data_IF_587869821354
#
_entry.id   IF_587869821354
#
_cell.length_a   1.000
_cell.length_b   1.000
_cell.length_c   1.000
_cell.angle_alpha   90.00
_cell.angle_beta   90.00
_cell.angle_gamma   90.00
#
_symmetry.space_group_name_H-M   'P 1'
#
loop_
_entity.id
_entity.type
_entity.pdbx_description
1 polymer ?
#
# COMPACT_ATOMS: atom_id res chain seq x y z
N UNK A 1 -7.55 -1.84 35.20
CA UNK A 1 -6.81 -2.98 34.19
C UNK A 1 -7.84 -4.11 34.21
N UNK A 2 -8.82 -4.23 32.94
CA UNK A 2 -9.96 -5.22 33.27
C UNK A 2 -9.75 -6.49 32.74
N UNK A 3 -10.29 -7.14 33.08
CA UNK A 3 -10.26 -9.02 33.22
C UNK A 3 -10.18 -9.19 31.43
N UNK A 4 -10.91 -8.39 30.65
CA UNK A 4 -11.82 -8.52 29.25
C UNK A 4 -10.34 -8.49 28.23
N UNK A 5 -8.77 -7.27 28.55
CA UNK A 5 -7.98 -8.03 28.53
C UNK A 5 -7.25 -9.33 27.96
N UNK A 6 -7.25 -10.16 29.28
CA UNK A 6 -6.45 -11.48 29.16
C UNK A 6 -7.56 -12.78 28.72
N UNK A 7 -8.87 -12.32 28.06
CA UNK A 7 -9.35 -13.32 27.24
C UNK A 7 -9.44 -13.18 25.41
N UNK A 8 -8.66 -12.32 25.36
CA UNK A 8 -7.91 -12.64 24.37
C UNK A 8 -6.52 -13.89 23.64
N UNK A 9 -7.30 -14.96 23.46
CA UNK A 9 -6.44 -16.04 23.49
C UNK A 9 -6.02 -16.13 21.89
N UNK A 10 -5.46 -17.20 21.94
CA UNK A 10 -4.77 -17.69 20.33
C UNK A 10 -5.88 -17.71 19.21
N UNK A 11 -7.29 -18.37 19.25
CA UNK A 11 -7.97 -17.90 18.94
C UNK A 11 -7.76 -16.91 17.82
N UNK A 12 -7.89 -15.90 18.36
CA UNK A 12 -7.85 -13.91 17.81
C UNK A 12 -6.38 -14.27 16.72
N UNK A 13 -5.56 -14.72 17.01
CA UNK A 13 -4.26 -14.60 16.05
C UNK A 13 -4.39 -16.16 15.18
N UNK A 14 -4.68 -16.98 15.45
CA UNK A 14 -5.67 -17.98 14.69
C UNK A 14 -5.86 -17.54 12.76
N UNK A 15 -6.99 -16.73 13.36
CA UNK A 15 -8.15 -16.52 12.83
C UNK A 15 -7.88 -15.06 11.42
N UNK A 16 -6.52 -14.24 12.64
CA UNK A 16 -5.87 -13.31 11.65
C UNK A 16 -4.46 -13.59 11.01
N UNK A 17 -4.25 -15.11 11.18
CA UNK A 17 -3.52 -15.94 10.41
C UNK A 17 -3.91 -16.18 8.98
N UNK A 18 -5.17 -16.27 9.21
CA UNK A 18 -5.57 -17.58 8.42
C UNK A 18 -6.81 -16.41 6.88
N UNK A 19 -7.19 -15.05 7.74
CA UNK A 19 -7.16 -14.03 6.58
C UNK A 19 -6.40 -13.57 5.97
N UNK A 20 -5.47 -13.66 6.78
CA UNK A 20 -3.87 -13.02 5.99
C UNK A 20 -3.32 -13.87 4.72
N UNK A 21 -3.38 -14.96 4.69
CA UNK A 21 -3.47 -15.96 3.89
C UNK A 21 -4.39 -16.19 2.83
N UNK A 22 -5.54 -16.32 3.26
CA UNK A 22 -6.81 -15.90 2.54
C UNK A 22 -6.53 -14.84 1.68
N UNK A 23 -6.60 -13.91 2.13
CA UNK A 23 -5.90 -12.66 1.24
C UNK A 23 -4.84 -12.65 0.39
N UNK A 24 -4.03 -13.17 0.87
CA UNK A 24 -2.28 -13.07 -0.15
C UNK A 24 -3.00 -13.92 -1.18
N UNK A 25 -3.54 -15.33 -0.92
CA UNK A 25 -3.89 -16.32 -1.93
C UNK A 25 -4.71 -15.60 -3.04
N UNK A 26 -5.91 -15.14 -2.38
CA UNK A 26 -7.04 -14.33 -3.72
C UNK A 26 -6.33 -13.39 -4.35
N UNK A 27 -5.31 -12.11 -3.44
CA UNK A 27 -4.77 -11.37 -4.54
C UNK A 27 -4.01 -11.78 -5.41
N UNK A 28 -3.18 -12.75 -4.94
CA UNK A 28 -1.62 -13.43 -5.89
C UNK A 28 -2.56 -14.32 -6.85
N UNK A 29 -4.04 -14.93 -6.90
CA UNK A 29 -4.14 -15.65 -7.80
C UNK A 29 -5.41 -14.82 -8.93
N UNK A 30 -6.03 -14.33 -8.12
CA UNK A 30 -7.08 -13.22 -8.65
C UNK A 30 -6.50 -12.27 -9.74
N UNK A 31 -5.60 -11.53 -9.44
CA UNK A 31 -4.97 -10.67 -9.97
C UNK A 31 -3.58 -10.63 -11.15
N UNK A 32 -3.59 -12.23 -10.77
CA UNK A 32 -2.09 -12.46 -12.07
C UNK A 32 -3.48 -13.76 -13.32
N UNK A 33 -4.52 -14.06 -12.71
CA UNK A 33 -5.43 -14.14 -13.98
C UNK A 33 -6.26 -12.97 -14.54
N UNK A 34 -6.80 -12.01 -13.89
CA UNK A 34 -7.43 -11.04 -14.00
C UNK A 34 -6.26 -9.86 -15.13
N UNK A 35 -5.24 -9.93 -14.45
CA UNK A 35 -4.60 -9.39 -15.73
C UNK A 35 -3.73 -10.24 -16.98
N UNK A 36 -3.53 -11.23 -17.06
CA UNK A 36 -3.51 -11.89 -17.94
C UNK A 36 -4.78 -12.04 -19.44
N UNK A 37 -6.22 -11.73 -18.50
CA UNK A 37 -6.87 -11.65 -19.27
C UNK A 37 -7.55 -10.39 -20.02
N UNK A 38 -6.82 -9.10 -18.92
CA UNK A 38 -6.91 -8.55 -19.70
C UNK A 38 -5.59 -7.15 -20.50
N UNK A 39 -5.15 -8.41 -20.87
CA UNK A 39 -3.79 -7.93 -21.44
C UNK A 39 -3.51 -6.93 -22.88
N UNK A 40 -4.95 -6.48 -23.26
CA UNK A 40 -5.07 -5.67 -24.39
C UNK A 40 -5.83 -4.34 -23.50
N UNK A 41 -5.78 -4.50 -22.39
CA UNK A 41 -6.79 -2.57 -21.80
C UNK A 41 -5.47 -1.89 -21.10
N UNK A 42 -6.00 -0.59 -21.39
CA UNK A 42 -4.67 0.44 -20.62
C UNK A 42 -4.74 0.64 -19.61
N UNK A 43 -3.37 0.35 -18.99
CA UNK A 43 -3.33 0.84 -17.35
C UNK A 43 -3.84 1.57 -16.34
N UNK A 44 -4.07 2.49 -17.12
CA UNK A 44 -5.04 3.66 -17.13
C UNK A 44 -6.60 3.26 -16.62
N UNK A 45 -7.09 2.85 -17.78
CA UNK A 45 -8.31 1.92 -17.75
C UNK A 45 -8.67 1.32 -16.69
N UNK A 46 -7.46 0.31 -16.12
CA UNK A 46 -7.69 -0.56 -15.15
C UNK A 46 -7.85 -0.13 -13.89
N UNK A 47 -7.28 1.15 -13.62
CA UNK A 47 -6.49 1.68 -12.62
C UNK A 47 -7.90 2.34 -12.00
N UNK A 48 -8.68 3.11 -13.45
CA UNK A 48 -10.17 3.50 -13.51
C UNK A 48 -11.17 2.54 -13.13
N UNK A 49 -11.27 1.49 -13.28
CA UNK A 49 -11.75 0.23 -13.21
C UNK A 49 -12.08 -0.17 -11.76
N UNK A 50 -10.80 -0.51 -11.49
CA UNK A 50 -10.86 -0.78 -9.80
C UNK A 50 -11.11 0.69 -8.42
N UNK A 51 -11.39 1.69 -9.12
CA UNK A 51 -12.01 2.98 -8.19
C UNK A 51 -13.28 3.18 -8.81
N UNK A 52 -13.89 3.29 -10.06
CA UNK A 52 -15.19 2.95 -10.11
C UNK A 52 -15.99 2.21 -9.28
N UNK A 53 -15.15 0.45 -9.57
CA UNK A 53 -16.14 -0.80 -9.22
C UNK A 53 -15.65 -0.54 -7.28
N UNK A 54 -14.46 -0.27 -6.93
CA UNK A 54 -14.41 -0.06 -5.33
C UNK A 54 -15.23 1.02 -5.12
N UNK A 55 -15.27 1.89 -5.29
CA UNK A 55 -15.74 3.11 -4.27
C UNK A 55 -17.75 3.08 -4.07
N UNK A 56 -18.26 2.31 -4.92
CA UNK A 56 -19.92 2.07 -4.29
C UNK A 56 -19.89 1.30 -3.52
N UNK A 57 -18.81 0.00 -3.23
CA UNK A 57 -18.83 -0.97 -2.31
C UNK A 57 -18.19 -0.49 -1.23
N UNK A 58 -17.00 0.95 -1.07
CA UNK A 58 -16.90 1.25 -0.08
C UNK A 58 -17.73 2.22 0.77
N UNK A 59 -18.77 2.66 -0.31
CA UNK A 59 -19.71 3.68 0.47
C UNK A 59 -21.05 2.53 1.18
N UNK A 60 -20.95 1.84 0.54
CA UNK A 60 -22.13 0.81 0.68
C UNK A 60 -21.62 -0.03 2.12
N UNK A 61 -20.20 -0.60 2.53
CA UNK A 61 -19.82 -0.72 3.55
C UNK A 61 -19.76 -0.30 4.87
N UNK A 62 -19.41 1.68 4.26
CA UNK A 62 -19.75 2.43 5.45
C UNK A 62 -21.13 3.04 6.05
N UNK A 63 -21.88 2.74 4.71
CA UNK A 63 -23.14 2.78 5.07
C UNK A 63 -24.19 1.51 6.02
N UNK A 64 -23.44 0.59 5.67
CA UNK A 64 -24.02 -0.77 6.75
C UNK A 64 -23.40 -0.37 7.59
N UNK A 65 -21.98 -0.30 7.97
CA UNK A 65 -21.55 0.11 9.36
C UNK A 65 -21.65 1.12 10.09
N UNK A 66 -22.96 1.96 9.63
CA UNK A 66 -22.93 3.33 10.47
C UNK A 66 -22.18 4.25 10.75
N UNK A 67 -21.20 3.98 9.65
CA UNK A 67 -19.65 4.87 10.33
C UNK A 67 -19.87 6.03 8.89
N UNK A 68 -20.82 6.22 8.50
CA UNK A 68 -21.12 7.65 7.75
C UNK A 68 -21.04 9.33 8.20
N UNK A 69 -21.21 8.93 9.43
CA UNK A 69 -21.01 10.25 10.27
C UNK A 69 -19.39 10.26 10.17
N UNK A 70 -19.05 9.61 10.43
CA UNK A 70 -17.03 9.59 10.38
C UNK A 70 -16.68 9.97 9.28
N UNK A 71 -16.85 9.43 8.49
CA UNK A 71 -16.88 9.57 6.65
C UNK A 71 -17.17 10.99 6.26
N UNK A 72 -17.85 11.44 6.85
CA UNK A 72 -18.46 13.56 6.55
C UNK A 72 -17.61 13.99 7.43
N UNK A 73 -17.31 13.91 9.04
CA UNK A 73 -16.52 14.31 9.34
C UNK A 73 -14.94 14.84 9.15
N UNK A 74 -14.56 13.71 8.20
CA UNK A 74 -13.51 13.20 8.03
C UNK A 74 -13.47 14.78 6.62
N UNK A 75 -14.04 14.39 5.83
CA UNK A 75 -13.95 15.56 4.55
C UNK A 75 -14.54 16.69 4.77
N UNK A 76 -15.30 17.05 6.30
CA UNK A 76 -15.03 18.34 6.57
C UNK A 76 -14.07 18.96 7.57
N UNK A 77 -12.99 17.35 7.74
CA UNK A 77 -11.35 18.20 8.05
C UNK A 77 -10.30 18.78 7.23
N UNK A 78 -10.46 19.65 6.44
CA UNK A 78 -9.44 20.16 5.17
C UNK A 78 -8.12 19.47 5.15
N UNK A 79 -7.62 19.73 6.61
CA UNK A 79 -6.11 18.59 6.63
C UNK A 79 -6.26 17.27 6.38
N UNK A 80 -7.21 16.52 7.39
CA UNK A 80 -7.21 15.26 7.35
C UNK A 80 -7.80 14.96 5.63
N UNK A 81 -8.66 15.50 5.32
CA UNK A 81 -9.11 15.39 3.49
C UNK A 81 -8.17 15.56 2.59
N UNK A 82 -6.77 16.18 2.82
CA UNK A 82 -5.88 17.07 1.83
C UNK A 82 -4.51 15.44 1.90
N UNK A 83 -4.37 15.77 3.19
CA UNK A 83 -3.56 14.40 3.47
C UNK A 83 -3.84 12.87 2.84
N UNK A 84 -4.79 12.75 2.89
CA UNK A 84 -6.05 11.12 2.29
C UNK A 84 -6.14 11.35 0.70
N UNK A 85 -6.32 12.49 0.41
CA UNK A 85 -5.62 13.11 -1.08
C UNK A 85 -4.34 12.55 -1.58
N UNK A 86 -3.54 12.77 -1.08
CA UNK A 86 -2.41 12.97 -1.09
C UNK A 86 -2.02 11.65 -0.74
N UNK A 87 -2.51 11.07 0.09
CA UNK A 87 -1.96 9.26 0.39
C UNK A 87 -2.45 8.30 -0.85
N UNK A 88 -3.77 9.13 -1.18
CA UNK A 88 -4.46 8.19 -2.51
C UNK A 88 -3.76 8.81 -3.74
N UNK A 89 -3.30 9.69 -3.96
CA UNK A 89 -1.95 10.07 -5.24
C UNK A 89 -0.97 8.87 -5.46
N UNK A 90 -0.44 8.64 -3.85
CA UNK A 90 0.54 7.96 -3.60
C UNK A 90 0.10 6.46 -4.14
N UNK A 91 -0.75 6.11 -4.06
CA UNK A 91 -1.39 4.54 -3.84
C UNK A 91 -1.74 4.40 -5.66
N UNK A 92 -2.35 5.78 -5.63
CA UNK A 92 -2.64 5.62 -6.93
C UNK A 92 -1.12 5.62 -8.54
N UNK A 93 -0.49 6.27 -7.46
CA UNK A 93 0.88 6.21 -8.70
C UNK A 93 1.71 4.73 -8.24
N UNK A 94 1.74 4.12 -7.28
CA UNK A 94 1.59 2.91 -7.05
C UNK A 94 1.03 1.69 -7.93
N UNK A 95 -0.24 1.68 -7.64
CA UNK A 95 -1.24 0.70 -8.74
C UNK A 95 -0.88 0.58 -9.80
N UNK A 96 -1.29 2.22 -10.47
CA UNK A 96 -0.30 2.14 -11.89
C UNK A 96 0.66 1.75 -12.43
N UNK A 97 2.24 2.07 -12.07
CA UNK A 97 2.95 1.52 -11.93
C UNK A 97 3.53 -0.13 -11.79
N UNK A 98 2.79 -0.28 -11.07
CA UNK A 98 3.04 -2.11 -10.48
C UNK A 98 1.90 -2.50 -12.05
N UNK A 99 0.85 -2.20 -12.38
CA UNK A 99 -0.17 -2.67 -13.23
C UNK A 99 0.55 -2.30 -14.76
N UNK A 100 1.19 -1.29 -14.94
CA UNK A 100 2.60 -0.86 -16.07
C UNK A 100 3.42 -2.01 -16.15
N UNK A 101 4.15 -2.26 -15.24
CA UNK A 101 5.47 -3.23 -15.12
C UNK A 101 4.55 -4.98 -15.28
N UNK A 102 3.50 -5.33 -15.17
CA UNK A 102 2.71 -6.57 -15.38
C UNK A 102 2.62 -6.72 -17.01
N UNK A 103 2.00 -5.59 -17.29
CA UNK A 103 1.51 -5.44 -18.91
C UNK A 103 3.00 -5.26 -19.54
N UNK A 104 4.05 -4.64 -19.20
CA UNK A 104 5.36 -4.33 -20.04
C UNK A 104 6.62 -5.79 -19.83
N UNK A 105 5.98 -6.61 -19.04
CA UNK A 105 6.83 -8.12 -18.72
C UNK A 105 8.14 -7.42 -17.15
N UNK A 106 7.89 -6.09 -16.76
CA UNK A 106 9.03 -5.92 -15.91
C UNK A 106 8.79 -6.11 -14.74
N UNK A 107 7.82 -7.25 -14.54
CA UNK A 107 7.44 -7.82 -13.10
C UNK A 107 8.74 -8.15 -11.88
N UNK A 108 10.19 -8.47 -12.32
CA UNK A 108 10.76 -8.35 -11.79
C UNK A 108 11.73 -6.46 -11.08
N UNK A 109 11.38 -5.80 -11.77
CA UNK A 109 11.70 -4.43 -11.22
C UNK A 109 10.53 -4.24 -9.90
N UNK A 110 9.35 -4.72 -10.39
CA UNK A 110 8.26 -4.91 -9.50
C UNK A 110 8.62 -5.37 -7.91
N UNK A 111 9.01 -6.68 -8.12
CA UNK A 111 9.01 -7.53 -7.25
C UNK A 111 10.39 -6.67 -6.18
N UNK A 112 11.69 -6.42 -7.33
CA UNK A 112 12.72 -5.66 -6.52
C UNK A 112 11.77 -4.44 -5.52
N UNK A 113 11.09 -3.55 -6.13
CA UNK A 113 10.18 -2.86 -5.27
C UNK A 113 9.88 -2.99 -4.26
N UNK A 114 8.90 -3.77 -3.95
CA UNK A 114 8.20 -4.30 -2.92
C UNK A 114 9.28 -4.92 -2.29
N UNK A 115 10.37 -5.69 -2.58
CA UNK A 115 11.78 -5.59 -1.43
C UNK A 115 12.32 -4.66 -0.84
N UNK A 116 12.51 -3.61 -1.47
CA UNK A 116 13.05 -2.28 -0.55
C UNK A 116 11.73 -1.51 0.04
N UNK A 117 10.52 -1.63 -0.46
CA UNK A 117 9.35 -0.94 0.37
C UNK A 117 9.25 -0.63 1.49
N UNK A 118 9.91 -2.14 2.51
CA UNK A 118 10.00 -1.93 3.92
C UNK A 118 11.47 -0.63 4.39
N UNK A 119 12.02 -0.73 3.78
CA UNK A 119 13.25 -0.32 3.87
C UNK A 119 12.99 1.47 3.74
N UNK A 120 13.18 1.73 2.79
CA UNK A 120 12.42 3.06 2.04
C UNK A 120 11.10 3.58 3.25
N UNK A 121 10.11 3.07 3.80
CA UNK A 121 9.29 3.38 4.63
C UNK A 121 9.62 3.43 6.06
N UNK A 122 10.74 2.85 6.14
CA UNK A 122 11.22 2.47 7.98
C UNK A 122 12.70 3.94 7.74
N UNK A 123 12.79 4.33 6.38
CA UNK A 123 13.50 5.69 5.83
C UNK A 123 12.92 6.54 6.30
N UNK A 124 12.16 6.79 5.67
CA UNK A 124 11.31 7.87 5.44
C UNK A 124 10.71 8.28 6.84
N UNK A 125 10.31 6.82 7.69
CA UNK A 125 9.83 7.07 9.54
C UNK A 125 10.49 7.82 9.95
N UNK A 126 12.44 7.21 9.85
CA UNK A 126 13.15 7.97 10.81
C UNK A 126 13.35 9.55 10.11
N UNK A 127 13.72 9.64 8.82
CA UNK A 127 13.82 11.28 8.93
C UNK A 127 12.40 12.08 8.88
N UNK A 128 11.50 11.55 8.56
CA UNK A 128 10.11 12.97 8.56
C UNK A 128 9.55 12.75 10.07
N UNK A 129 9.36 11.51 10.70
CA UNK A 129 8.62 11.33 11.95
C UNK A 129 9.82 11.56 13.28
N UNK A 130 11.05 11.54 13.22
CA UNK A 130 12.47 11.22 14.06
C UNK A 130 12.48 10.27 14.92
N UNK A 131 11.65 8.99 14.31
CA UNK A 131 12.14 7.35 14.61
C UNK A 131 13.35 7.04 14.23
N UNK A 132 14.11 6.68 16.08
CA UNK A 132 15.79 6.13 16.18
C UNK A 132 15.87 5.00 15.37
N UNK A 133 16.46 5.36 14.52
CA UNK A 133 16.81 3.38 13.62
C UNK A 133 17.99 2.72 14.38
N UNK A 134 17.80 1.14 14.59
CA UNK A 134 18.75 1.10 15.33
C UNK A 134 19.75 0.45 14.29
N UNK A 135 21.16 0.27 14.39
CA UNK A 135 22.29 0.23 13.55
C UNK A 135 21.68 -0.95 12.62
N UNK A 136 21.50 -1.98 13.14
CA UNK A 136 21.30 -2.99 12.33
C UNK A 136 20.16 -2.48 10.92
N UNK A 137 19.21 -2.18 11.64
CA UNK A 137 17.77 -1.41 10.29
C UNK A 137 18.81 -0.51 9.70
N UNK A 138 19.97 0.11 9.73
CA UNK A 138 20.74 0.80 8.97
C UNK A 138 21.70 0.06 8.10
N UNK A 139 21.90 -1.05 8.37
CA UNK A 139 22.57 -1.95 7.89
C UNK A 139 21.54 -2.92 6.47
N UNK A 140 20.54 -2.64 7.26
CA UNK A 140 19.31 -3.13 6.02
C UNK A 140 19.14 -2.28 5.14
N UNK A 141 19.16 -0.77 5.67
CA UNK A 141 18.71 -0.01 4.40
C UNK A 141 20.01 0.00 3.17
N UNK A 142 20.87 0.16 3.90
CA UNK A 142 22.31 -0.36 3.29
C UNK A 142 22.31 -1.60 1.94
N UNK A 143 21.91 -2.51 2.48
CA UNK A 143 21.91 -3.55 1.76
C UNK A 143 20.40 -3.58 0.91
N UNK A 144 19.65 -2.69 0.90
CA UNK A 144 18.76 -2.89 -0.19
C UNK A 144 19.57 -1.72 -1.34
N UNK A 145 20.07 -0.53 -1.01
CA UNK A 145 20.95 0.16 -2.02
C UNK A 145 21.80 -0.59 -2.55
N UNK A 146 22.72 -1.74 -2.05
CA UNK A 146 23.68 -2.64 -2.74
C UNK A 146 22.86 -2.84 -3.58
N UNK A 147 21.62 -3.61 -3.18
CA UNK A 147 20.61 -4.31 -4.37
C UNK A 147 19.60 -3.65 -5.47
N UNK A 148 19.55 -2.31 -5.48
CA UNK A 148 19.24 -1.32 -6.41
C UNK A 148 20.33 -1.06 -7.59
N UNK A 149 21.59 -1.28 -7.01
CA UNK A 149 22.69 -0.95 -7.50
C UNK A 149 23.41 -1.99 -8.27
N UNK A 150 23.31 -2.99 -7.76
CA UNK A 150 23.54 -3.92 -8.66
C UNK A 150 22.70 -4.69 -9.70
N UNK A 151 21.14 -4.03 -9.67
CA UNK A 151 20.09 -4.58 -10.21
C UNK A 151 20.09 -3.27 -11.59
N UNK A 152 20.75 -2.25 -11.38
CA UNK A 152 21.13 -0.77 -11.81
C UNK A 152 22.14 -1.33 -12.94
N UNK A 153 23.19 -2.09 -12.24
CA UNK A 153 24.21 -2.66 -13.34
C UNK A 153 23.86 -3.63 -14.25
N UNK A 154 23.30 -4.72 -14.08
CA UNK A 154 23.22 -6.05 -14.58
C UNK A 154 22.00 -5.60 -15.78
N UNK A 155 20.89 -5.06 -15.52
CA UNK A 155 20.40 -4.19 -16.66
C UNK A 155 20.85 -2.94 -17.60
N UNK A 156 22.00 -2.04 -16.95
CA UNK A 156 22.22 -1.16 -18.07
C UNK A 156 21.21 -0.24 -17.46
N UNK A 157 20.88 -0.11 -16.59
CA UNK A 157 19.72 1.23 -16.31
C UNK A 157 19.05 0.91 -15.15
N UNK A 158 18.64 2.40 -14.80
CA UNK A 158 18.15 2.61 -13.24
C UNK A 158 16.77 2.06 -13.58
N UNK A 159 16.74 1.45 -12.37
CA UNK A 159 15.22 0.51 -12.19
C UNK A 159 14.11 1.23 -11.52
N UNK A 160 13.63 2.01 -12.66
CA UNK A 160 12.87 3.28 -11.89
C UNK A 160 11.36 3.00 -11.66
N UNK A 161 10.74 1.80 -11.65
CA UNK A 161 9.86 1.07 -11.74
C UNK A 161 9.92 0.27 -9.80
N UNK A 162 11.17 -0.15 -9.80
CA UNK A 162 11.44 0.02 -8.36
C UNK A 162 11.62 1.20 -6.89
N UNK A 163 12.32 1.95 -8.09
CA UNK A 163 11.79 3.22 -7.01
C UNK A 163 10.87 3.97 -6.74
N UNK A 164 10.01 3.84 -8.10
CA UNK A 164 8.66 4.62 -8.16
C UNK A 164 8.12 3.77 -7.24
N UNK A 165 7.96 2.72 -7.39
CA UNK A 165 6.75 1.58 -6.26
C UNK A 165 7.38 1.71 -4.58
N UNK A 166 8.43 1.87 -4.54
CA UNK A 166 9.30 2.24 -2.76
C UNK A 166 8.17 3.25 -2.64
N UNK A 167 9.36 4.27 -3.50
CA UNK A 167 8.83 5.78 -2.55
C UNK A 167 7.49 6.52 -2.45
N UNK A 168 6.78 5.66 -3.79
CA UNK A 168 5.52 6.05 -3.84
C UNK A 168 4.31 5.37 -2.41
N UNK A 169 4.83 4.02 -1.68
CA UNK A 169 4.67 3.26 -1.22
C UNK A 169 5.42 3.62 0.07
N UNK A 170 6.21 4.38 0.66
CA UNK A 170 6.75 4.71 1.89
C UNK A 170 5.86 6.01 1.95
N UNK A 171 5.61 6.78 0.44
CA UNK A 171 5.11 7.84 0.95
C UNK A 171 4.07 8.12 1.30
N UNK A 172 3.09 7.21 0.66
CA UNK A 172 1.70 6.38 1.33
C UNK A 172 1.68 6.32 2.94
N UNK A 173 1.91 5.12 3.25
CA UNK A 173 2.75 4.98 4.40
C UNK A 173 2.80 6.03 5.40
N UNK A 174 3.76 7.01 5.28
CA UNK A 174 4.13 8.21 5.93
C UNK A 174 3.23 8.83 6.26
N UNK A 175 2.11 9.63 4.84
CA UNK A 175 0.91 9.94 5.27
C UNK A 175 -0.29 9.67 5.77
N UNK A 176 -0.39 8.23 5.39
CA UNK A 176 -1.49 7.49 6.70
C UNK A 176 -1.04 7.58 7.55
N UNK A 177 0.07 7.45 8.19
CA UNK A 177 0.39 7.23 9.47
C UNK A 177 0.02 8.43 10.56
N UNK A 178 0.29 9.85 9.54
CA UNK A 178 -0.19 11.23 10.30
C UNK A 178 -1.62 11.14 10.47
N UNK A 179 -2.33 10.20 9.81
CA UNK A 179 -3.98 10.88 9.55
C UNK A 179 -4.74 9.70 10.92
N UNK A 180 -5.56 10.41 12.20
CA UNK A 180 -6.16 9.58 12.46
C UNK A 180 -7.66 9.19 11.78
N UNK A 181 -8.20 8.33 10.85
CA UNK A 181 -9.18 7.88 9.77
C UNK A 181 -9.08 6.36 10.10
N UNK A 182 -10.34 5.56 10.86
CA UNK A 182 -10.47 4.14 10.56
C UNK A 182 -10.01 3.51 8.64
N UNK A 183 -9.89 2.58 8.83
CA UNK A 183 -9.13 2.13 7.54
C UNK A 183 -10.14 2.39 7.05
N UNK A 184 -10.92 1.53 6.83
CA UNK A 184 -12.51 1.55 6.28
C UNK A 184 -12.54 3.13 5.40
N UNK A 185 -12.88 4.16 6.66
CA UNK A 185 -13.38 5.66 5.99
C UNK A 185 -12.22 5.94 5.52
N UNK A 186 -11.10 5.85 5.70
CA UNK A 186 -9.65 6.40 4.96
C UNK A 186 -9.49 6.04 3.97
N UNK A 187 -9.59 4.58 3.56
CA UNK A 187 -9.63 4.07 2.10
C UNK A 187 -11.11 4.69 1.18
N UNK A 188 -12.09 4.69 1.88
CA UNK A 188 -12.80 5.40 0.78
C UNK A 188 -12.82 6.72 0.72
N UNK A 189 -12.07 7.19 1.27
CA UNK A 189 -11.78 9.09 0.98
C UNK A 189 -10.43 9.00 0.06
N UNK A 190 -9.18 7.93 -0.30
CA UNK A 190 -8.18 7.65 -0.89
C UNK A 190 -9.07 7.32 -2.34
N UNK A 191 -9.99 6.39 -2.29
CA UNK A 191 -10.91 6.21 -3.71
C UNK A 191 -11.71 7.24 -4.23
#
# INVERSE_FOLDING_TARGET
MTEEENRQGPARTTTGVIEGIGAYLWWGVVTTLYFHWMNQTDSLELVAWRVLGGLPVMLLVIYLRGEFPAFLSILRDRRATFALFLSGLFILINWFTFIYSVLNERITEASLGYYINPLVSVALGAIFLGERLRPVQWLAVGCAAVAVIQLTVSNGSLPWISLVLAFSFGGYGLVRKQVKAESEVGLCVEM
#
